data_IF_245923577570
#
_entry.id   IF_245923577570
#
_cell.length_a   1.000
_cell.length_b   1.000
_cell.length_c   1.000
_cell.angle_alpha   90.00
_cell.angle_beta   90.00
_cell.angle_gamma   90.00
#
_symmetry.space_group_name_H-M   'P 1'
#
loop_
_entity.id
_entity.type
_entity.pdbx_description
1 polymer ?
#
# COMPACT_ATOMS: atom_id res chain seq x y z
N UNK A 1 8.21 55.72 50.14
CA UNK A 1 7.15 54.81 49.95
C UNK A 1 6.53 55.16 48.87
N UNK A 2 6.44 54.61 47.39
CA UNK A 2 5.64 54.45 46.26
C UNK A 2 5.94 53.26 45.24
N UNK A 3 5.03 52.42 45.31
CA UNK A 3 4.90 51.67 43.87
C UNK A 3 5.93 50.50 43.65
N UNK A 4 5.63 48.86 43.90
CA UNK A 4 6.25 47.78 42.65
C UNK A 4 5.63 47.75 41.74
N UNK A 5 6.40 48.26 40.70
CA UNK A 5 6.44 47.95 39.04
C UNK A 5 6.55 46.09 38.68
N UNK A 6 5.01 45.23 38.09
CA UNK A 6 5.89 44.04 37.32
C UNK A 6 6.35 44.40 36.32
N UNK A 7 7.54 43.50 36.46
CA UNK A 7 8.27 43.21 35.11
C UNK A 7 7.38 41.97 34.19
N UNK A 8 6.64 42.15 32.71
CA UNK A 8 6.44 41.53 32.27
C UNK A 8 7.53 40.41 31.63
N UNK A 9 8.11 39.65 31.87
CA UNK A 9 8.70 38.94 31.06
C UNK A 9 8.31 37.90 30.03
N UNK A 10 8.12 38.70 28.80
CA UNK A 10 7.96 37.91 27.44
C UNK A 10 8.67 37.13 27.20
N UNK A 11 8.12 35.45 27.10
CA UNK A 11 8.11 34.65 26.79
C UNK A 11 8.53 34.28 25.39
N UNK A 12 9.41 34.25 24.50
CA UNK A 12 9.90 34.00 23.31
C UNK A 12 9.41 33.05 22.75
N UNK A 13 8.27 32.66 22.40
CA UNK A 13 7.98 31.32 21.94
C UNK A 13 8.87 30.66 20.63
N UNK A 14 10.11 30.26 20.98
CA UNK A 14 10.86 29.26 19.99
C UNK A 14 10.07 28.54 19.79
N UNK A 15 9.89 28.05 18.18
CA UNK A 15 9.20 26.62 17.72
C UNK A 15 10.05 25.41 18.30
N UNK A 16 9.36 24.74 18.87
CA UNK A 16 10.13 23.08 19.26
C UNK A 16 10.33 22.42 18.31
N UNK A 17 11.17 22.13 18.03
CA UNK A 17 11.66 20.98 17.37
C UNK A 17 10.70 20.08 16.43
N UNK A 18 10.93 19.82 15.39
CA UNK A 18 9.87 18.31 14.61
C UNK A 18 10.56 17.38 15.63
N UNK A 19 10.58 16.20 16.30
CA UNK A 19 10.77 15.07 16.22
C UNK A 19 10.11 14.11 14.88
N UNK A 20 10.81 13.18 14.18
CA UNK A 20 9.87 12.83 13.36
C UNK A 20 10.00 12.59 11.85
N UNK A 21 10.41 13.61 11.47
CA UNK A 21 10.85 13.47 10.31
C UNK A 21 11.74 12.32 9.39
N UNK A 22 10.99 10.77 9.17
CA UNK A 22 11.53 9.70 8.86
C UNK A 22 12.62 10.17 7.70
N UNK A 23 13.94 9.85 7.61
CA UNK A 23 14.60 9.82 6.73
C UNK A 23 14.22 10.05 4.59
N UNK A 24 14.41 11.46 3.89
CA UNK A 24 14.12 11.72 2.65
C UNK A 24 14.20 9.60 2.16
N UNK A 25 13.04 10.09 1.42
CA UNK A 25 12.86 8.05 0.55
C UNK A 25 13.85 8.07 -0.54
N UNK A 26 14.62 7.53 -0.58
CA UNK A 26 15.74 7.29 -1.38
C UNK A 26 14.51 7.55 -3.36
N UNK A 27 14.76 8.63 -3.54
CA UNK A 27 14.27 8.74 -4.78
C UNK A 27 14.20 7.83 -5.76
N UNK A 28 14.78 6.86 -5.92
CA UNK A 28 15.15 5.41 -6.87
C UNK A 28 15.61 6.12 -8.35
N UNK A 29 15.51 5.28 -8.91
CA UNK A 29 15.98 5.24 -10.71
C UNK A 29 14.76 5.66 -11.58
N UNK A 30 15.36 6.40 -12.39
CA UNK A 30 14.95 6.45 -13.47
C UNK A 30 14.79 5.16 -14.74
N UNK A 31 13.76 4.88 -15.26
CA UNK A 31 13.41 3.21 -15.82
C UNK A 31 14.95 3.12 -16.97
N UNK A 32 15.37 4.48 -17.68
CA UNK A 32 16.46 4.80 -18.74
C UNK A 32 18.01 4.51 -18.14
N UNK A 33 17.61 4.86 -16.81
CA UNK A 33 19.18 4.74 -15.76
C UNK A 33 19.12 3.50 -15.66
N UNK A 34 18.33 2.36 -14.91
CA UNK A 34 18.34 1.16 -14.97
C UNK A 34 18.59 0.34 -16.27
N UNK A 35 18.18 0.59 -17.10
CA UNK A 35 18.23 0.42 -18.26
C UNK A 35 19.92 0.08 -19.08
N UNK A 36 20.03 1.64 -19.16
CA UNK A 36 21.87 2.37 -19.44
C UNK A 36 22.30 1.52 -18.72
N UNK A 37 22.27 1.37 -17.32
CA UNK A 37 23.29 -0.10 -16.17
C UNK A 37 22.70 -1.20 -16.28
N UNK A 38 21.71 -2.24 -16.93
CA UNK A 38 21.46 -3.19 -17.77
C UNK A 38 22.61 -3.44 -19.24
N UNK A 39 22.54 -2.89 -20.01
CA UNK A 39 23.46 -2.87 -21.20
C UNK A 39 24.87 -2.38 -20.92
N UNK A 40 25.80 -1.73 -19.83
CA UNK A 40 26.75 -1.41 -19.61
C UNK A 40 27.20 -2.99 -19.08
N UNK A 41 26.53 -3.63 -17.80
CA UNK A 41 26.52 -4.75 -17.53
C UNK A 41 26.88 -5.91 -18.38
N UNK A 42 25.34 -6.10 -19.39
CA UNK A 42 25.35 -6.97 -20.46
C UNK A 42 26.79 -6.62 -22.12
N UNK A 43 27.22 -5.14 -21.90
CA UNK A 43 28.44 -5.46 -22.80
C UNK A 43 30.22 -5.66 -22.12
N UNK A 44 29.96 -5.92 -20.67
CA UNK A 44 30.89 -6.77 -20.00
C UNK A 44 31.06 -7.88 -19.99
N UNK A 45 30.20 -8.66 -20.80
CA UNK A 45 29.92 -9.87 -20.66
C UNK A 45 28.87 -10.64 -19.81
N UNK A 46 28.38 -10.15 -19.14
CA UNK A 46 27.71 -10.79 -18.18
C UNK A 46 26.61 -11.30 -18.69
N UNK A 47 25.78 -12.72 -18.03
CA UNK A 47 24.32 -13.10 -18.54
C UNK A 47 23.27 -12.14 -18.27
N UNK A 48 22.10 -12.46 -18.35
CA UNK A 48 21.26 -11.46 -18.31
C UNK A 48 20.28 -11.60 -17.00
N UNK A 49 20.77 -12.76 -17.20
CA UNK A 49 20.20 -13.44 -15.38
C UNK A 49 21.25 -13.33 -14.32
N UNK A 50 22.20 -13.06 -14.31
CA UNK A 50 23.01 -12.51 -13.65
C UNK A 50 23.12 -10.84 -13.31
N UNK A 51 22.57 -10.27 -14.47
CA UNK A 51 22.50 -8.55 -14.64
C UNK A 51 21.04 -8.54 -13.23
N UNK A 52 20.04 -9.41 -13.93
CA UNK A 52 18.77 -8.77 -13.15
C UNK A 52 19.36 -9.38 -11.50
N UNK A 53 19.34 -10.58 -11.10
CA UNK A 53 20.08 -10.73 -9.15
C UNK A 53 21.27 -9.53 -9.15
N UNK A 54 22.05 -8.97 -9.67
CA UNK A 54 23.21 -8.23 -9.52
C UNK A 54 22.22 -7.23 -9.37
N UNK A 55 21.34 -6.33 -10.33
CA UNK A 55 20.21 -5.34 -9.74
C UNK A 55 19.28 -5.22 -8.31
N UNK A 56 18.72 -7.32 -8.43
CA UNK A 56 17.85 -7.41 -7.33
C UNK A 56 18.66 -7.09 -5.99
N UNK A 57 20.22 -7.60 -5.99
CA UNK A 57 20.43 -7.30 -4.75
C UNK A 57 21.13 -6.27 -4.49
N UNK A 58 21.13 -5.56 -5.35
CA UNK A 58 21.46 -3.89 -5.32
C UNK A 58 20.16 -3.23 -4.78
N UNK A 59 19.30 -3.27 -4.93
CA UNK A 59 17.79 -3.00 -4.88
C UNK A 59 17.95 -1.63 -6.32
N UNK A 60 18.60 -1.70 -7.37
CA UNK A 60 18.86 -0.80 -8.45
C UNK A 60 17.47 -1.07 -9.00
N UNK A 61 16.69 -0.43 -8.79
CA UNK A 61 15.18 -0.49 -9.28
C UNK A 61 14.44 1.02 -9.38
N UNK A 62 13.61 0.82 -11.04
CA UNK A 62 12.87 1.92 -10.73
C UNK A 62 11.93 2.17 -9.77
N UNK A 63 11.16 3.69 -9.87
CA UNK A 63 9.87 3.76 -9.01
C UNK A 63 9.11 4.37 -9.59
N UNK A 64 8.10 4.40 -9.57
CA UNK A 64 6.69 5.46 -9.57
C UNK A 64 6.08 5.26 -8.11
N UNK A 65 5.60 7.25 -8.06
CA UNK A 65 5.63 7.54 -6.84
C UNK A 65 3.85 7.98 -7.26
N UNK A 66 3.15 7.84 -6.24
CA UNK A 66 1.59 8.65 -6.38
C UNK A 66 1.95 8.98 -4.43
N UNK A 67 1.37 10.74 -5.01
CA UNK A 67 1.66 11.11 -3.79
C UNK A 67 0.41 12.10 -3.27
N UNK A 68 -0.25 11.82 -2.34
CA UNK A 68 -1.87 12.71 -1.76
C UNK A 68 -1.54 13.06 -1.18
N UNK A 69 -1.71 15.40 -1.11
CA UNK A 69 -1.69 15.99 -0.12
C UNK A 69 -3.12 16.81 -0.45
N UNK A 70 -4.26 16.98 -0.03
CA UNK A 70 -5.14 17.68 0.06
C UNK A 70 -5.29 18.77 0.35
N UNK A 71 -6.09 19.83 -0.28
CA UNK A 71 -6.10 21.06 0.89
C UNK A 71 -6.77 20.95 2.30
N UNK A 72 -7.36 20.33 2.34
CA UNK A 72 -7.78 19.99 4.07
C UNK A 72 -7.40 18.64 4.11
N UNK A 73 -7.34 18.21 5.58
CA UNK A 73 -7.58 16.44 6.17
C UNK A 73 -8.77 16.46 6.07
N UNK A 74 -8.52 15.17 5.62
CA UNK A 74 -9.43 13.93 5.18
C UNK A 74 -9.95 13.01 6.02
N UNK A 75 -11.45 12.73 6.44
CA UNK A 75 -11.04 12.15 8.06
C UNK A 75 -12.67 10.76 7.58
N UNK A 76 -11.91 9.57 7.69
CA UNK A 76 -12.80 8.50 7.97
C UNK A 76 -13.44 8.43 9.14
N UNK A 77 -14.44 8.91 9.46
CA UNK A 77 -15.21 8.84 10.57
C UNK A 77 -16.61 7.99 10.44
N UNK A 78 -16.71 7.01 11.61
CA UNK A 78 -17.88 6.02 12.14
C UNK A 78 -18.87 6.84 12.99
N UNK A 79 -20.11 6.58 12.65
CA UNK A 79 -20.89 7.41 13.61
C UNK A 79 -22.11 6.33 13.68
N UNK A 80 -23.08 6.36 14.06
CA UNK A 80 -24.05 5.94 14.76
C UNK A 80 -25.15 5.82 13.05
N UNK A 81 -25.17 6.62 12.90
CA UNK A 81 -25.96 7.03 11.34
C UNK A 81 -25.16 6.46 10.49
N UNK A 82 -24.07 6.75 10.08
CA UNK A 82 -23.17 6.23 8.91
C UNK A 82 -22.74 4.89 8.76
N UNK A 83 -22.66 4.15 9.32
CA UNK A 83 -22.28 2.61 9.89
C UNK A 83 -20.99 2.59 10.94
N UNK A 84 -21.29 1.45 11.65
CA UNK A 84 -20.32 1.06 12.64
C UNK A 84 -18.59 0.89 11.73
N UNK A 85 -18.50 1.13 11.22
CA UNK A 85 -17.11 0.98 9.80
C UNK A 85 -17.10 2.52 8.95
N UNK A 86 -16.18 3.39 8.89
CA UNK A 86 -15.98 4.17 7.51
C UNK A 86 -14.49 3.65 7.09
N UNK A 87 -15.21 3.78 5.64
CA UNK A 87 -14.05 3.86 4.76
C UNK A 87 -13.65 4.31 3.47
N UNK A 88 -12.60 5.48 3.93
CA UNK A 88 -12.56 6.67 3.00
C UNK A 88 -11.14 5.88 2.08
N UNK A 89 -11.52 6.02 0.84
CA UNK A 89 -10.51 5.66 -0.27
C UNK A 89 -9.37 7.11 -0.05
N UNK A 90 -8.75 7.16 0.78
CA UNK A 90 -7.60 8.12 0.08
C UNK A 90 -6.60 8.34 -1.00
N UNK A 91 -5.66 7.32 -1.58
CA UNK A 91 -5.10 7.52 -2.84
C UNK A 91 -5.22 5.87 -3.64
N UNK A 92 -5.69 6.76 -4.64
CA UNK A 92 -5.26 5.38 -5.91
C UNK A 92 -3.99 5.76 -6.36
N UNK A 93 -3.03 4.70 -7.06
CA UNK A 93 -2.25 4.87 -7.73
C UNK A 93 -2.81 4.38 -9.52
N UNK A 94 -2.12 5.60 -10.21
CA UNK A 94 -2.32 5.23 -11.39
C UNK A 94 -1.47 3.70 -11.76
N UNK A 95 -2.45 3.00 -12.79
CA UNK A 95 -2.09 1.42 -13.40
C UNK A 95 -0.81 1.43 -13.28
N UNK A 96 0.33 0.37 -12.63
CA UNK A 96 1.71 -0.05 -12.38
C UNK A 96 2.02 -0.03 -14.31
N UNK A 97 3.19 0.65 -14.41
CA UNK A 97 3.60 0.65 -15.79
C UNK A 97 3.90 -0.28 -16.47
N UNK A 98 3.16 -0.53 -17.63
CA UNK A 98 3.59 -1.90 -18.10
C UNK A 98 2.56 -2.38 -19.21
N UNK A 99 2.72 -3.47 -20.26
CA UNK A 99 1.21 -3.85 -20.97
C UNK A 99 0.75 -4.68 -19.97
N UNK A 100 -0.53 -4.62 -19.90
CA UNK A 100 -1.96 -5.33 -19.53
C UNK A 100 -1.97 -6.22 -20.55
N UNK A 101 -1.93 -7.62 -19.64
CA UNK A 101 -2.31 -8.84 -20.74
C UNK A 101 -3.21 -9.56 -19.57
N UNK A 102 -4.36 -9.34 -19.98
CA UNK A 102 -5.29 -10.03 -19.23
C UNK A 102 -5.07 -11.54 -19.06
N UNK A 103 -5.47 -12.25 -18.04
CA UNK A 103 -5.50 -13.62 -17.51
C UNK A 103 -6.51 -14.39 -18.51
N UNK A 104 -6.03 -15.67 -19.57
CA UNK A 104 -6.66 -16.22 -19.80
C UNK A 104 -7.69 -16.90 -19.19
N UNK A 105 -9.24 -16.52 -19.93
CA UNK A 105 -10.68 -17.14 -19.20
C UNK A 105 -10.27 -18.35 -19.06
N UNK A 106 -10.40 -19.02 -17.58
CA UNK A 106 -10.57 -20.22 -17.27
C UNK A 106 -11.18 -21.26 -18.26
N UNK A 107 -11.20 -21.62 -19.20
CA UNK A 107 -11.76 -22.49 -20.36
C UNK A 107 -10.63 -22.97 -21.68
N UNK A 108 -9.64 -23.48 -21.14
CA UNK A 108 -9.06 -23.69 -22.43
C UNK A 108 -7.86 -24.54 -21.78
N UNK A 109 -7.43 -25.77 -21.15
CA UNK A 109 -5.99 -26.24 -21.29
C UNK A 109 -5.62 -26.52 -23.12
N UNK A 110 -4.28 -26.29 -22.80
CA UNK A 110 -3.14 -26.50 -23.16
C UNK A 110 -1.37 -26.16 -22.67
N UNK A 111 -0.94 -26.99 -21.50
CA UNK A 111 0.33 -26.80 -21.17
C UNK A 111 0.42 -25.67 -20.39
N UNK A 112 1.57 -26.29 -19.53
CA UNK A 112 2.17 -25.42 -18.13
C UNK A 112 2.84 -24.69 -19.24
N UNK A 113 2.71 -22.99 -18.44
CA UNK A 113 3.71 -22.37 -18.71
C UNK A 113 3.92 -21.07 -16.97
N UNK A 114 4.85 -21.95 -16.29
CA UNK A 114 5.52 -20.88 -15.12
C UNK A 114 5.56 -19.80 -15.58
N UNK A 115 5.88 -18.83 -16.39
CA UNK A 115 6.57 -17.78 -16.95
C UNK A 115 5.72 -17.48 -17.89
N UNK A 116 4.51 -17.08 -18.09
CA UNK A 116 3.94 -15.71 -18.26
C UNK A 116 4.46 -14.53 -17.95
N UNK A 117 5.70 -14.17 -18.49
CA UNK A 117 6.46 -12.85 -18.07
C UNK A 117 5.35 -11.47 -18.67
N UNK A 118 5.40 -10.41 -17.53
CA UNK A 118 4.79 -9.17 -18.04
C UNK A 118 5.86 -7.77 -18.43
N UNK A 119 5.48 -7.49 -19.16
CA UNK A 119 6.45 -6.04 -19.83
C UNK A 119 6.15 -5.14 -19.07
N UNK A 120 7.03 -4.27 -18.44
CA UNK A 120 7.27 -3.17 -17.46
C UNK A 120 7.39 -1.98 -18.24
N UNK A 121 6.51 -0.92 -18.88
CA UNK A 121 6.99 -0.37 -19.68
C UNK A 121 6.92 -1.08 -21.14
N UNK A 122 7.87 -0.08 -22.26
CA UNK A 122 8.29 -0.92 -23.44
C UNK A 122 9.71 -1.97 -23.08
N UNK A 123 9.57 -2.62 -21.91
CA UNK A 123 10.77 -3.32 -21.67
C UNK A 123 10.28 -4.34 -20.95
N UNK A 124 10.88 -5.85 -21.09
CA UNK A 124 10.86 -7.19 -20.57
C UNK A 124 11.24 -7.03 -19.23
N UNK A 125 10.34 -7.26 -18.26
CA UNK A 125 10.74 -7.78 -17.19
C UNK A 125 11.08 -9.07 -17.40
N UNK A 126 12.19 -9.81 -16.00
CA UNK A 126 12.02 -11.40 -15.79
C UNK A 126 11.99 -11.33 -14.70
N UNK A 127 11.89 -12.72 -14.34
CA UNK A 127 11.08 -13.37 -12.84
C UNK A 127 10.07 -13.06 -12.71
N UNK A 128 9.26 -14.19 -11.50
CA UNK A 128 8.02 -14.05 -11.64
C UNK A 128 7.41 -13.26 -10.77
N UNK A 129 8.37 -12.15 -10.19
CA UNK A 129 7.34 -10.63 -9.13
C UNK A 129 7.46 -10.08 -9.57
N UNK A 130 6.71 -8.70 -10.78
CA UNK A 130 7.73 -7.87 -11.68
C UNK A 130 7.61 -6.62 -10.52
N UNK A 131 6.55 -6.44 -9.50
CA UNK A 131 6.65 -5.53 -8.55
C UNK A 131 7.38 -5.96 -7.07
N UNK A 132 8.91 -5.36 -6.75
CA UNK A 132 9.85 -5.54 -6.00
C UNK A 132 9.68 -5.29 -4.57
N UNK A 133 9.02 -3.95 -4.34
CA UNK A 133 8.81 -3.12 -3.58
C UNK A 133 7.81 -1.89 -3.03
N UNK A 134 7.09 -2.27 -2.01
CA UNK A 134 5.99 -1.52 -2.00
C UNK A 134 6.58 -0.44 -0.55
N UNK A 135 6.52 0.96 -0.70
CA UNK A 135 6.71 2.07 0.35
C UNK A 135 5.25 3.01 0.49
N UNK A 136 4.88 2.41 1.73
CA UNK A 136 3.68 3.72 2.13
C UNK A 136 4.23 4.27 3.11
N UNK A 137 4.19 5.76 2.43
CA UNK A 137 4.27 6.74 3.56
C UNK A 137 2.96 7.59 3.92
N UNK A 138 2.52 7.61 5.10
CA UNK A 138 1.08 8.44 5.78
C UNK A 138 1.37 9.06 6.73
N UNK A 139 0.68 10.08 6.75
CA UNK A 139 0.51 11.02 7.82
C UNK A 139 -0.86 11.37 8.55
N UNK A 140 -0.60 10.76 9.54
CA UNK A 140 -2.32 10.69 10.19
C UNK A 140 -2.53 11.00 11.86
N UNK A 141 -3.45 10.93 12.34
CA UNK A 141 -3.89 10.20 13.85
C UNK A 141 -5.44 10.06 13.94
N UNK A 142 -5.10 9.80 15.17
CA UNK A 142 -6.68 9.22 15.54
C UNK A 142 -7.42 10.02 16.20
N UNK A 143 -8.69 10.02 17.00
CA UNK A 143 -9.60 10.76 17.67
C UNK A 143 -9.26 11.56 18.70
N UNK A 144 -7.97 11.24 19.36
CA UNK A 144 -7.47 12.12 20.73
C UNK A 144 -7.74 11.75 21.54
N UNK A 145 -8.85 10.94 22.18
CA UNK A 145 -9.27 10.17 23.54
C UNK A 145 -9.84 9.30 23.38
N UNK A 146 -9.72 8.61 24.92
CA UNK A 146 -10.44 7.05 24.97
C UNK A 146 -10.69 6.91 26.19
N UNK A 147 -11.57 5.47 26.93
CA UNK A 147 -12.09 5.60 27.63
C UNK A 147 -11.64 3.87 28.48
N UNK A 148 -10.82 3.61 27.14
CA UNK A 148 -10.00 2.49 27.43
C UNK A 148 -8.28 2.36 27.59
N UNK A 149 -7.80 1.02 28.29
CA UNK A 149 -6.50 1.32 28.38
C UNK A 149 -5.99 1.54 26.91
N UNK A 150 -4.78 1.21 27.02
CA UNK A 150 -3.74 1.01 25.42
C UNK A 150 -3.44 2.82 24.55
N UNK A 151 -4.09 4.01 25.39
CA UNK A 151 -3.81 5.03 24.87
C UNK A 151 -2.08 5.23 24.80
N UNK A 152 -1.92 5.97 23.31
CA UNK A 152 -0.64 6.18 23.48
C UNK A 152 0.57 4.81 22.79
N UNK A 153 0.03 3.91 22.67
CA UNK A 153 0.33 2.67 21.82
C UNK A 153 -0.51 2.48 20.80
N UNK A 154 -0.28 1.16 19.67
CA UNK A 154 -1.14 0.68 18.76
C UNK A 154 -2.01 -0.14 19.57
N UNK A 155 -1.83 -0.65 20.45
CA UNK A 155 -2.80 -1.49 20.85
C UNK A 155 -4.37 -1.16 21.00
N UNK A 156 -5.30 -2.23 20.28
CA UNK A 156 -6.93 -1.29 21.21
C UNK A 156 -7.13 -0.24 20.03
N UNK A 157 -6.68 0.18 18.90
CA UNK A 157 -6.83 1.38 18.08
C UNK A 157 -7.57 0.81 16.94
N UNK A 158 -8.73 1.57 16.99
CA UNK A 158 -9.47 1.01 15.77
C UNK A 158 -9.72 2.22 14.47
N UNK A 159 -8.37 2.80 14.55
CA UNK A 159 -8.34 3.59 13.56
C UNK A 159 -6.85 3.34 12.47
N UNK A 160 -7.19 2.96 11.33
CA UNK A 160 -6.14 2.07 10.88
C UNK A 160 -6.32 2.19 8.87
N UNK A 161 -5.28 2.20 8.64
CA UNK A 161 -5.22 1.74 6.73
C UNK A 161 -5.51 0.73 6.18
N UNK A 162 -5.55 0.35 5.01
CA UNK A 162 -5.60 -0.76 4.82
C UNK A 162 -5.27 -0.66 3.09
N UNK A 163 -4.77 -1.96 2.26
CA UNK A 163 -4.31 -1.77 1.06
C UNK A 163 -4.77 -2.51 0.19
N UNK A 164 -5.40 -2.49 -0.70
CA UNK A 164 -6.37 -2.84 -1.68
C UNK A 164 -5.68 -3.09 -3.41
N UNK A 165 -6.01 -3.86 -4.06
CA UNK A 165 -5.20 -4.01 -5.67
C UNK A 165 -6.51 -4.19 -6.10
N UNK A 166 -6.22 -3.41 -7.76
CA UNK A 166 -7.92 -3.37 -8.24
C UNK A 166 -6.62 -3.27 -10.11
N UNK A 167 -6.91 -4.76 -10.99
CA UNK A 167 -7.01 -5.31 -12.10
C UNK A 167 -8.10 -4.71 -12.88
N UNK A 168 -7.40 -4.12 -14.02
CA UNK A 168 -8.54 -3.69 -15.61
C UNK A 168 -9.05 -5.32 -16.13
N UNK A 169 -10.35 -5.46 -16.39
CA UNK A 169 -11.02 -6.49 -17.00
C UNK A 169 -10.53 -6.73 -18.35
N UNK A 170 -10.43 -5.42 -18.95
CA UNK A 170 -9.97 -5.09 -19.95
C UNK A 170 -9.81 -3.62 -19.90
N UNK A 171 -8.47 -3.55 -21.31
CA UNK A 171 -7.86 -2.38 -21.27
C UNK A 171 -9.31 -1.44 -22.50
N UNK A 172 -9.86 -1.89 -23.00
CA UNK A 172 -10.74 -1.36 -23.71
C UNK A 172 -11.70 -0.47 -23.10
N UNK A 173 -11.82 -1.52 -21.87
CA UNK A 173 -13.14 -0.98 -21.36
C UNK A 173 -12.76 0.18 -20.37
N UNK A 174 -11.35 0.70 -19.78
CA UNK A 174 -11.01 1.68 -19.46
C UNK A 174 -11.03 3.37 -19.95
N UNK A 175 -11.75 3.88 -19.33
CA UNK A 175 -11.90 5.63 -19.39
C UNK A 175 -10.66 6.37 -19.27
N UNK A 176 -10.29 7.32 -19.79
CA UNK A 176 -9.14 8.60 -19.39
C UNK A 176 -9.24 8.63 -17.84
N UNK A 177 -10.48 8.70 -17.87
CA UNK A 177 -10.42 9.70 -16.05
C UNK A 177 -10.41 7.52 -14.62
N UNK A 178 -10.68 6.67 -15.29
CA UNK A 178 -9.82 5.08 -14.86
C UNK A 178 -8.00 5.09 -14.60
N UNK A 179 -7.78 6.07 -15.42
CA UNK A 179 -6.32 6.22 -15.62
C UNK A 179 -5.34 7.31 -14.62
N UNK A 180 -6.27 8.12 -13.83
CA UNK A 180 -5.55 9.17 -13.56
C UNK A 180 -5.64 8.89 -12.23
N UNK A 181 -5.02 9.77 -11.24
CA UNK A 181 -5.29 9.61 -9.61
C UNK A 181 -6.60 10.42 -8.85
N UNK A 182 -6.59 9.96 -7.51
CA UNK A 182 -8.00 10.55 -7.55
C UNK A 182 -7.51 12.36 -7.21
N UNK A 183 -8.58 12.90 -7.71
CA UNK A 183 -8.74 14.62 -7.24
C UNK A 183 -8.80 14.45 -5.78
N UNK A 184 -9.71 13.81 -5.11
CA UNK A 184 -10.03 13.99 -3.87
C UNK A 184 -10.45 12.42 -3.19
N UNK A 185 -10.25 12.40 -1.67
CA UNK A 185 -10.67 11.28 -1.21
C UNK A 185 -12.21 10.75 -1.15
N UNK A 186 -12.22 9.35 -1.59
CA UNK A 186 -13.79 9.29 -1.70
C UNK A 186 -14.42 8.34 -0.52
N UNK A 187 -15.61 8.45 -0.22
CA UNK A 187 -15.97 7.91 0.85
C UNK A 187 -16.39 6.57 0.05
N UNK A 188 -16.05 5.35 0.65
CA UNK A 188 -16.73 4.16 0.58
C UNK A 188 -18.19 3.87 1.15
N UNK A 189 -18.95 3.63 0.27
CA UNK A 189 -20.05 3.45 1.54
C UNK A 189 -20.61 1.76 0.67
N UNK A 190 -20.80 0.91 -0.46
CA UNK A 190 -20.80 -0.13 -0.48
C UNK A 190 -20.27 -0.85 -1.78
N UNK A 191 -20.12 -2.09 -1.17
CA UNK A 191 -19.47 -2.64 -2.28
C UNK A 191 -20.27 -3.35 -3.55
N UNK A 192 -21.65 -3.14 -4.03
CA UNK A 192 -22.44 -3.50 -4.68
C UNK A 192 -22.12 -2.58 -6.38
N UNK A 193 -21.46 -1.68 -6.59
CA UNK A 193 -20.31 -1.09 -7.72
C UNK A 193 -19.53 -1.96 -8.33
N UNK A 194 -18.90 -2.94 -7.38
CA UNK A 194 -17.46 -4.09 -8.04
C UNK A 194 -17.70 -5.03 -9.66
N UNK A 195 -19.16 -5.23 -9.79
CA UNK A 195 -19.80 -6.00 -10.88
C UNK A 195 -19.93 -5.27 -11.93
N UNK A 196 -20.02 -4.13 -12.02
CA UNK A 196 -20.16 -3.33 -13.05
C UNK A 196 -18.77 -1.93 -13.21
N UNK A 197 -17.87 -2.09 -12.24
CA UNK A 197 -16.59 -2.27 -12.43
C UNK A 197 -16.16 -2.30 -13.47
N UNK A 198 -15.16 -1.89 -14.43
CA UNK A 198 -14.29 -2.16 -15.12
C UNK A 198 -13.12 -2.66 -14.75
N UNK A 199 -13.08 -2.58 -13.24
CA UNK A 199 -11.69 -3.56 -12.37
C UNK A 199 -12.12 -4.48 -12.16
N UNK A 200 -11.81 -5.50 -11.65
CA UNK A 200 -11.67 -6.86 -10.45
C UNK A 200 -10.57 -6.48 -9.84
N UNK A 201 -10.85 -6.98 -8.43
CA UNK A 201 -10.29 -7.05 -7.26
C UNK A 201 -9.11 -8.01 -7.54
N UNK A 202 -7.87 -7.76 -6.71
CA UNK A 202 -6.46 -8.38 -6.83
C UNK A 202 -6.99 -8.98 -5.44
N UNK A 203 -6.91 -10.89 -6.14
CA UNK A 203 -6.97 -11.22 -4.96
C UNK A 203 -5.60 -12.37 -4.14
N UNK A 204 -5.03 -12.87 -3.11
CA UNK A 204 -4.10 -14.24 -3.14
C UNK A 204 -4.88 -15.44 -2.26
N UNK A 205 -4.22 -16.06 -3.03
CA UNK A 205 -4.68 -17.56 -2.19
C UNK A 205 -3.77 -17.83 -1.41
N UNK A 206 -3.98 -18.55 -0.63
CA UNK A 206 -3.87 -18.78 0.84
C UNK A 206 -3.16 -20.28 0.55
N UNK A 207 -2.06 -20.66 0.25
CA UNK A 207 -1.26 -21.82 -0.39
C UNK A 207 -1.20 -22.41 1.34
N UNK A 208 -2.39 -23.44 1.32
CA UNK A 208 -2.65 -23.85 2.51
C UNK A 208 -1.93 -24.74 3.10
N UNK A 209 -1.23 -25.03 3.95
CA UNK A 209 -0.52 -26.16 4.74
C UNK A 209 -0.49 -27.17 4.69
N UNK A 210 0.14 -28.34 3.58
CA UNK A 210 -0.23 -29.14 3.48
C UNK A 210 -0.07 -29.97 4.91
N UNK A 211 -1.11 -29.98 5.46
CA UNK A 211 -1.13 -31.63 6.91
C UNK A 211 -0.64 -32.64 5.77
N UNK A 212 0.08 -33.46 5.73
CA UNK A 212 0.15 -34.51 5.37
C UNK A 212 -0.18 -35.31 6.33
N UNK A 213 -1.56 -35.76 6.33
CA UNK A 213 -2.36 -36.36 7.21
C UNK A 213 -3.37 -36.89 5.92
N UNK A 214 -2.70 -38.17 5.67
CA UNK A 214 -3.34 -39.08 4.56
C UNK A 214 -4.74 -39.57 5.28
N UNK A 215 -5.67 -38.82 4.99
CA UNK A 215 -7.47 -39.42 5.00
C UNK A 215 -8.01 -38.56 3.95
N UNK A 216 -8.34 -39.87 2.95
CA UNK A 216 -9.05 -39.35 1.97
C UNK A 216 -10.90 -39.08 2.42
N UNK A 217 -10.95 -37.55 2.22
CA UNK A 217 -12.44 -37.00 2.75
C UNK A 217 -12.47 -35.65 1.96
N UNK A 218 -13.23 -35.64 1.07
CA UNK A 218 -13.92 -34.31 0.51
C UNK A 218 -14.24 -33.37 1.60
N UNK A 219 -13.28 -32.71 1.42
CA UNK A 219 -13.89 -31.47 1.82
C UNK A 219 -12.97 -30.29 1.11
N UNK A 220 -13.55 -29.84 0.04
CA UNK A 220 -13.31 -28.24 -0.75
C UNK A 220 -13.41 -27.39 0.79
N UNK A 221 -11.84 -27.74 1.32
CA UNK A 221 -11.10 -26.13 1.66
C UNK A 221 -11.49 -25.30 0.93
N UNK A 222 -12.37 -24.49 1.14
CA UNK A 222 -12.79 -22.89 0.69
C UNK A 222 -11.57 -22.10 0.81
N UNK A 223 -10.67 -21.76 -0.22
CA UNK A 223 -9.59 -21.07 -0.02
C UNK A 223 -9.74 -19.63 -0.24
N UNK A 224 -9.99 -19.00 1.47
CA UNK A 224 -10.39 -17.53 1.51
C UNK A 224 -9.28 -17.04 0.78
N UNK A 225 -9.94 -16.31 -0.73
CA UNK A 225 -9.32 -15.33 -1.61
C UNK A 225 -8.89 -14.53 -0.68
N UNK A 226 -7.79 -13.88 0.09
CA UNK A 226 -7.43 -12.84 0.24
C UNK A 226 -7.44 -11.47 -0.38
N UNK A 227 -8.22 -10.14 -0.25
CA UNK A 227 -8.41 -9.38 -1.33
C UNK A 227 -8.18 -7.66 -0.61
N UNK A 228 -7.32 -8.19 0.62
CA UNK A 228 -7.05 -6.41 1.32
C UNK A 228 -6.17 -7.00 2.40
N UNK A 229 -5.44 -5.51 2.19
CA UNK A 229 -3.89 -6.03 3.59
C UNK A 229 -4.19 -5.25 4.15
N UNK A 230 -4.01 -5.50 5.55
CA UNK A 230 -3.70 -4.42 6.46
C UNK A 230 -2.29 -3.93 6.65
N UNK A 231 -2.41 -2.30 6.53
CA UNK A 231 -1.05 -1.68 6.27
C UNK A 231 -0.38 -0.94 7.70
N UNK A 232 -1.13 0.01 8.35
CA UNK A 232 -0.82 0.88 9.44
C UNK A 232 -2.34 0.65 10.65
N UNK A 233 -1.73 1.10 11.63
CA UNK A 233 -2.80 1.49 12.67
C UNK A 233 -2.30 2.71 13.42
N UNK A 234 -3.17 3.54 13.36
CA UNK A 234 -2.88 4.66 14.03
C UNK A 234 -2.37 4.28 15.53
N UNK A 235 -1.76 6.01 16.18
CA UNK A 235 -1.50 5.81 17.51
C UNK A 235 -2.82 5.85 18.65
N UNK A 236 -3.18 5.04 18.82
CA UNK A 236 -5.11 4.77 19.93
C UNK A 236 -4.49 6.38 20.65
N UNK A 237 -5.84 6.55 20.66
CA UNK A 237 -6.12 8.11 21.02
C UNK A 237 -5.03 9.10 21.28
N UNK A 238 -4.07 9.13 20.37
CA UNK A 238 -3.02 10.14 19.50
C UNK A 238 -4.03 11.19 19.36
N UNK A 239 -3.84 12.43 19.81
CA UNK A 239 -3.69 13.99 19.10
C UNK A 239 -2.91 14.67 18.23
N UNK A 240 -1.67 13.81 18.39
CA UNK A 240 -0.79 14.22 17.71
C UNK A 240 -0.58 13.62 15.98
N UNK A 241 0.12 14.57 14.90
CA UNK A 241 0.48 13.64 13.64
C UNK A 241 1.54 12.95 13.97
N UNK A 242 0.75 12.14 13.13
CA UNK A 242 2.33 10.87 13.48
C UNK A 242 2.23 10.17 11.91
N UNK A 243 3.91 10.34 11.55
CA UNK A 243 4.34 9.89 10.24
C UNK A 243 4.82 8.53 10.26
N UNK A 244 4.24 7.14 9.24
CA UNK A 244 4.35 6.14 9.19
C UNK A 244 4.81 5.79 8.31
N UNK A 245 5.80 4.59 8.27
CA UNK A 245 6.32 4.70 6.93
C UNK A 245 6.34 3.11 6.60
N UNK A 246 5.42 2.05 5.91
CA UNK A 246 5.98 0.68 6.18
C UNK A 246 6.51 0.54 4.86
N UNK A 247 7.20 -0.86 4.63
CA UNK A 247 8.03 -1.78 3.75
C UNK A 247 7.58 -3.01 3.44
N UNK A 248 6.48 -2.80 2.30
CA UNK A 248 6.55 -4.45 1.43
C UNK A 248 7.48 -4.91 0.31
N UNK A 249 8.23 -5.90 0.38
CA UNK A 249 8.75 -6.36 -0.42
C UNK A 249 8.54 -7.99 -1.18
N UNK A 250 8.57 -7.94 -1.81
CA UNK A 250 8.45 -9.32 -2.59
C UNK A 250 8.97 -10.55 -1.82
N UNK A 251 10.20 -10.68 -1.17
CA UNK A 251 10.89 -11.47 -0.64
C UNK A 251 10.86 -11.33 1.56
N UNK A 252 9.49 -10.27 1.45
CA UNK A 252 9.58 -10.15 2.81
C UNK A 252 8.16 -11.33 3.35
N UNK A 253 7.83 -10.80 4.67
CA UNK A 253 6.77 -11.74 5.21
C UNK A 253 5.59 -11.55 4.67
N UNK A 254 4.13 -12.84 4.71
CA UNK A 254 3.32 -12.73 4.26
C UNK A 254 2.33 -11.96 5.13
N UNK A 255 1.43 -11.31 4.74
CA UNK A 255 0.49 -10.60 5.57
C UNK A 255 -0.19 -11.23 6.69
N UNK A 256 -0.19 -11.18 7.69
CA UNK A 256 -0.27 -11.75 9.03
C UNK A 256 -0.79 -10.85 9.78
N UNK A 257 -0.72 -11.76 11.47
CA UNK A 257 -1.34 -10.35 12.48
C UNK A 257 -0.54 -9.05 12.40
N UNK A 258 -1.28 -7.71 12.48
CA UNK A 258 -0.26 -6.51 12.65
C UNK A 258 0.47 -6.47 13.81
N UNK A 259 1.68 -6.13 14.02
CA UNK A 259 2.84 -5.73 14.86
C UNK A 259 1.65 -4.75 15.61
N UNK A 260 1.85 -5.38 17.21
CA UNK A 260 1.27 -4.75 17.93
C UNK A 260 2.12 -3.29 18.81
N UNK A 261 3.48 -3.58 18.50
CA UNK A 261 4.58 -2.51 18.96
C UNK A 261 4.68 -1.64 17.94
N UNK A 262 4.63 -1.77 16.38
CA UNK A 262 4.95 -0.87 15.77
C UNK A 262 3.22 0.00 14.90
N UNK A 263 2.41 -0.80 14.96
CA UNK A 263 1.45 -1.11 14.14
C UNK A 263 0.89 -1.43 12.97
N UNK A 264 2.00 -1.91 12.38
CA UNK A 264 2.45 -2.28 10.80
C UNK A 264 1.85 -3.89 10.47
N UNK A 265 1.57 -3.74 9.38
CA UNK A 265 1.03 -5.16 8.92
C UNK A 265 1.95 -5.43 7.57
N UNK A 266 2.01 -6.49 7.62
CA UNK A 266 3.20 -7.22 6.14
C UNK A 266 2.23 -7.65 4.95
N UNK A 267 2.84 -7.64 3.78
CA UNK A 267 2.34 -7.77 2.73
C UNK A 267 2.89 -8.48 1.52
N UNK A 268 3.98 -9.42 1.94
CA UNK A 268 4.69 -9.81 0.59
C UNK A 268 3.78 -10.48 -0.74
N UNK A 269 2.23 -10.57 0.24
CA UNK A 269 2.18 -12.18 -0.72
C UNK A 269 0.65 -11.09 -1.50
N UNK A 270 0.72 -9.80 -1.20
CA UNK A 270 0.05 -8.78 -2.35
C UNK A 270 1.60 -8.17 -3.30
N UNK A 271 2.65 -7.90 -2.83
CA UNK A 271 3.48 -7.45 -3.79
C UNK A 271 3.79 -8.29 -4.69
N UNK A 272 3.84 -9.52 -4.40
CA UNK A 272 4.22 -10.94 -5.75
C UNK A 272 3.03 -11.06 -6.63
N UNK A 273 1.66 -10.67 -6.55
CA UNK A 273 0.51 -10.78 -7.06
C UNK A 273 0.26 -9.45 -7.88
N UNK A 274 0.71 -8.26 -7.77
CA UNK A 274 0.86 -7.27 -8.15
C UNK A 274 1.49 -7.59 -9.76
N UNK A 275 0.63 -7.02 -10.97
CA UNK A 275 0.99 -6.60 -12.52
C UNK A 275 0.87 -5.48 -13.00
N UNK A 276 1.98 -5.09 -14.06
CA UNK A 276 1.67 -4.20 -15.00
C UNK A 276 -0.24 -4.05 -15.18
N UNK A 277 -0.15 -2.47 -15.25
CA UNK A 277 -1.79 -2.31 -15.33
C UNK A 277 -2.64 -2.73 -14.49
N UNK A 278 -2.06 -2.78 -12.96
CA UNK A 278 -3.39 -3.09 -11.93
C UNK A 278 -2.76 -1.63 -11.12
N UNK A 279 -3.75 -1.59 -10.01
CA UNK A 279 -3.73 -0.11 -9.56
C UNK A 279 -3.69 -0.35 -7.63
N UNK A 280 -3.04 0.44 -7.17
CA UNK A 280 -3.04 0.10 -5.90
C UNK A 280 -4.12 1.18 -5.46
N UNK A 281 -5.14 1.07 -4.48
CA UNK A 281 -5.47 1.49 -3.31
C UNK A 281 -5.48 1.92 -1.75
N UNK A 282 -5.21 3.07 -0.95
CA UNK A 282 -4.99 3.09 -0.10
C UNK A 282 -6.29 3.74 0.70
N UNK A 283 -6.65 3.10 1.76
CA UNK A 283 -8.19 3.42 2.50
C UNK A 283 -7.83 3.70 3.42
N UNK A 284 -8.75 4.64 4.25
CA UNK A 284 -8.29 4.74 5.76
C UNK A 284 -9.73 4.29 6.44
N UNK A 285 -9.76 3.95 7.50
CA UNK A 285 -10.47 3.41 8.10
C UNK A 285 -10.70 3.35 9.79
N UNK A 286 -12.00 4.15 10.11
CA UNK A 286 -12.40 3.79 11.73
C UNK A 286 -13.45 2.77 12.03
N UNK A 287 -13.54 2.52 12.95
CA UNK A 287 -14.90 1.57 13.40
C UNK A 287 -14.87 1.78 15.18
N UNK A 288 -16.27 1.81 14.98
CA UNK A 288 -17.14 2.28 16.40
C UNK A 288 -17.23 3.80 16.19
N UNK A 289 -18.73 4.21 16.82
CA UNK A 289 -19.31 5.65 16.64
C UNK A 289 -18.11 6.35 17.79
N UNK A 290 -17.40 7.81 16.95
CA UNK A 290 -16.33 8.53 17.56
C UNK A 290 -15.12 8.17 17.19
N UNK A 291 -15.06 6.99 16.71
CA UNK A 291 -13.63 6.62 16.10
C UNK A 291 -13.39 8.03 15.04
N UNK A 292 -11.88 8.25 14.67
CA UNK A 292 -11.75 8.67 13.40
C UNK A 292 -10.31 8.18 13.14
N UNK A 293 -10.34 8.54 11.65
CA UNK A 293 -8.65 8.90 11.15
C UNK A 293 -8.71 9.79 9.93
N UNK A 294 -8.01 10.60 11.21
CA UNK A 294 -7.57 11.87 10.03
C UNK A 294 -6.32 11.76 9.59
N UNK A 295 -6.59 12.54 8.23
CA UNK A 295 -5.30 12.15 7.38
C UNK A 295 -5.14 13.64 6.71
N UNK A 296 -3.87 13.52 6.72
CA UNK A 296 -3.03 14.77 6.10
C UNK A 296 -2.08 14.55 4.32
N UNK A 297 -1.87 13.91 4.89
CA UNK A 297 -1.02 13.27 3.35
C UNK A 297 -1.15 11.44 3.63
N UNK A 298 -0.68 10.76 2.73
CA UNK A 298 -0.08 9.56 1.83
C UNK A 298 0.45 9.58 0.74
N UNK A 299 1.28 8.65 0.58
CA UNK A 299 2.10 8.18 -0.74
C UNK A 299 2.41 6.77 -0.44
N UNK A 300 2.59 6.25 -1.72
CA UNK A 300 2.48 4.82 -2.12
C UNK A 300 3.79 5.01 -3.39
N UNK A 301 4.78 4.30 -2.74
CA UNK A 301 6.22 4.30 -4.03
C UNK A 301 5.89 2.77 -4.57
N UNK A 302 6.56 2.55 -5.60
CA UNK A 302 6.32 1.19 -5.96
C UNK A 302 7.39 1.63 -6.98
N UNK A 303 8.34 -0.08 -6.49
CA UNK A 303 9.72 -0.12 -7.08
C UNK A 303 9.25 -1.43 -8.02
N UNK A 304 10.10 -1.56 -9.42
CA UNK A 304 9.87 -2.79 -9.82
C UNK A 304 10.95 -3.24 -10.83
N UNK A 305 10.61 -4.24 -11.31
CA UNK A 305 11.79 -4.59 -12.14
C UNK A 305 11.87 -4.14 -13.61
N UNK A 306 12.70 -3.79 -14.43
CA UNK A 306 12.61 -3.31 -15.91
C UNK A 306 13.66 -4.25 -16.76
#
# INVERSE_FOLDING_TARGET
>A
MPTRALENLSHTYQPHAQPDEPSELDPGYAPAQVLKTKKLLRSRGLPLEVIDAILDFAEYWPVVSTIARYASEKIAQSSYENSNLASLLYLRTQPLPGEFRPEPATGGEIGEDPTTGCFIGHYQARGQHPVRKLIFKTVSRDQGWTSNEGQGTYKGSWSWFEVHAERPKSIETLSSADLEPLLDAVVVTKTSDYNNSPWKRVSATKMGEVNDNGTSGSLASSSEEKNTWNLQRNVHAGQDWKTHLVVWKHDGPDSGPIDENTGAGAGADLVRCLKPGDRINLVARAQFPGWRNSVRSAEVHVYYAV
#
